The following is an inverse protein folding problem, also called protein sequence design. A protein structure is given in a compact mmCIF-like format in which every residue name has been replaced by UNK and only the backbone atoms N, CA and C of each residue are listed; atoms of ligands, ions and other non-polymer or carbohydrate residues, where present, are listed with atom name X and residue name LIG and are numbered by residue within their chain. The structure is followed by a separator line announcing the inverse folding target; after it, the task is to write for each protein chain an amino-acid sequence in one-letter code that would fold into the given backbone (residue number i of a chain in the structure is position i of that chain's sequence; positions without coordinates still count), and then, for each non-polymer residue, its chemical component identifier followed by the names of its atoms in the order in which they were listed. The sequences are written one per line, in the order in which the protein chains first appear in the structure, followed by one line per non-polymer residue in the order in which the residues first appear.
data_IF_185453925883
#
_entry.id   IF_185453925883
#
_cell.length_a   1.000
_cell.length_b   1.000
_cell.length_c   1.000
_cell.angle_alpha   90.00
_cell.angle_beta   90.00
_cell.angle_gamma   90.00
#
_symmetry.space_group_name_H-M   'P 1'
#
loop_
_entity.id
_entity.type
_entity.pdbx_description
1 polymer ?
#
# COMPACT_ATOMS: atom_id res chain seq x y z
N UNK A 1 49.43 18.47 7.53
CA UNK A 1 49.22 19.33 6.10
C UNK A 1 49.27 18.73 4.81
N UNK A 2 48.33 18.63 4.04
CA UNK A 2 47.69 19.56 3.57
C UNK A 2 46.39 18.69 2.93
N UNK A 3 45.22 18.97 3.00
CA UNK A 3 43.97 19.79 2.49
C UNK A 3 44.01 20.20 1.00
N UNK A 4 43.40 19.25 0.20
CA UNK A 4 42.17 20.01 -1.15
C UNK A 4 41.64 18.61 -1.21
N UNK A 5 40.69 19.93 -0.44
CA UNK A 5 39.01 19.54 -0.81
C UNK A 5 38.58 20.56 -2.17
N UNK A 6 38.12 19.40 -3.16
CA UNK A 6 37.75 19.94 -4.53
C UNK A 6 35.98 19.50 -4.83
N UNK A 7 35.69 20.44 -3.90
CA UNK A 7 34.14 20.58 -4.95
C UNK A 7 33.66 19.95 -5.39
N UNK A 8 32.74 18.85 -4.85
CA UNK A 8 31.27 18.65 -5.19
C UNK A 8 30.66 19.34 -5.27
N UNK A 9 30.18 20.50 -6.15
CA UNK A 9 29.34 21.28 -6.12
C UNK A 9 27.75 20.14 -5.54
N UNK A 10 26.67 20.67 -5.44
CA UNK A 10 25.76 19.66 -4.86
C UNK A 10 25.21 19.83 -6.32
N UNK A 11 24.73 18.77 -6.57
CA UNK A 11 24.02 18.34 -7.91
C UNK A 11 22.28 18.82 -7.45
N UNK A 12 22.18 20.35 -8.00
CA UNK A 12 20.37 21.54 -7.71
C UNK A 12 19.63 20.26 -8.10
N UNK A 13 19.13 19.69 -6.74
CA UNK A 13 17.99 19.01 -6.66
C UNK A 13 16.99 19.79 -7.57
N UNK A 14 16.58 19.09 -8.42
CA UNK A 14 15.63 19.29 -9.27
C UNK A 14 14.54 18.03 -9.99
N UNK A 15 14.75 17.40 -8.58
CA UNK A 15 13.95 16.50 -8.49
C UNK A 15 12.71 17.38 -7.53
N UNK A 16 11.15 17.71 -8.13
CA UNK A 16 9.89 18.02 -7.65
C UNK A 16 9.96 16.95 -7.06
N UNK A 17 9.77 17.55 -5.29
CA UNK A 17 8.98 16.45 -4.52
C UNK A 17 7.85 16.09 -4.61
N UNK A 18 7.97 14.59 -5.43
CA UNK A 18 6.46 14.18 -5.70
C UNK A 18 5.89 13.57 -4.32
N UNK A 19 5.34 14.59 -3.71
CA UNK A 19 5.16 14.36 -1.93
C UNK A 19 3.16 13.31 -2.33
N UNK A 20 3.34 12.37 -3.24
CA UNK A 20 2.16 11.78 -3.36
C UNK A 20 3.09 10.66 -3.66
N UNK A 21 3.31 9.94 -2.71
CA UNK A 21 3.47 8.64 -2.67
C UNK A 21 2.17 7.41 -2.23
N UNK A 22 2.25 6.59 -2.50
CA UNK A 22 0.75 5.69 -2.09
C UNK A 22 1.70 4.90 -1.05
N UNK A 23 1.28 4.59 0.57
CA UNK A 23 1.93 4.46 0.82
C UNK A 23 0.62 3.52 2.08
N UNK A 24 0.93 2.52 2.40
CA UNK A 24 -0.13 1.80 3.20
C UNK A 24 0.91 0.12 4.20
N UNK A 25 0.42 0.00 5.58
CA UNK A 25 0.92 -1.01 5.88
C UNK A 25 0.21 -1.92 6.64
N UNK A 26 0.67 -3.09 7.20
CA UNK A 26 -0.19 -3.54 8.60
C UNK A 26 0.75 -3.94 9.24
N UNK A 27 0.57 -3.22 10.53
CA UNK A 27 0.87 -3.67 11.86
C UNK A 27 0.11 -4.18 12.76
N UNK A 28 0.95 -4.76 13.98
CA UNK A 28 0.05 -5.52 14.92
C UNK A 28 0.25 -3.91 16.14
N UNK A 29 -0.67 -4.11 16.89
CA UNK A 29 -0.75 -3.00 17.84
C UNK A 29 0.25 -3.25 18.61
N UNK A 30 0.93 -4.16 19.23
CA UNK A 30 1.87 -4.12 19.82
C UNK A 30 3.36 -3.58 19.43
N UNK A 31 3.20 -3.48 18.10
CA UNK A 31 4.12 -2.71 17.39
C UNK A 31 4.12 -1.44 16.76
N UNK A 32 2.89 -0.95 17.60
CA UNK A 32 2.35 0.42 16.83
C UNK A 32 3.01 1.77 17.34
N UNK A 33 3.54 2.35 16.69
CA UNK A 33 4.20 3.35 16.30
C UNK A 33 3.16 4.66 15.40
N UNK A 34 3.34 5.54 16.38
CA UNK A 34 2.44 6.53 15.41
C UNK A 34 3.00 7.99 15.65
N UNK A 35 2.64 8.77 14.23
CA UNK A 35 2.89 9.73 14.15
C UNK A 35 2.02 10.97 13.81
N UNK A 36 1.83 12.12 14.16
CA UNK A 36 1.12 12.97 14.05
C UNK A 36 -0.02 13.07 12.15
N UNK A 37 0.64 12.78 11.96
CA UNK A 37 1.05 12.61 9.88
C UNK A 37 0.09 11.28 9.89
N UNK A 38 -0.03 10.41 10.69
CA UNK A 38 -0.15 9.29 10.21
C UNK A 38 -2.02 9.09 10.13
N UNK A 39 -2.11 8.10 9.15
CA UNK A 39 -3.94 7.69 9.47
C UNK A 39 -3.83 6.43 9.80
N UNK A 40 -4.47 6.08 10.82
CA UNK A 40 -4.62 4.92 11.49
C UNK A 40 -5.77 4.78 11.29
N UNK A 41 -6.09 2.78 11.08
CA UNK A 41 -7.29 2.40 10.91
C UNK A 41 -7.42 0.74 11.49
N UNK A 42 -8.39 0.51 12.45
CA UNK A 42 -8.23 -0.18 13.11
C UNK A 42 -9.25 -1.42 12.40
N UNK A 43 -8.59 -2.64 12.09
CA UNK A 43 -9.05 -3.91 10.95
C UNK A 43 -9.67 -4.93 11.79
N UNK A 44 -10.38 -4.85 12.77
CA UNK A 44 -10.24 -6.16 13.84
C UNK A 44 -11.23 -5.85 14.35
N UNK A 45 -12.52 -6.90 14.53
CA UNK A 45 -13.91 -7.09 14.87
C UNK A 45 -14.28 -6.56 16.41
N UNK A 46 -12.97 -6.05 17.70
CA UNK A 46 -12.76 -6.02 18.65
C UNK A 46 -12.56 -4.24 18.46
N UNK A 47 -13.37 -4.39 19.28
CA UNK A 47 -13.31 -2.24 19.47
C UNK A 47 -11.92 -1.69 20.76
N UNK A 48 -11.47 -1.39 20.05
CA UNK A 48 -10.53 -0.62 21.09
C UNK A 48 -10.94 -0.14 22.23
N UNK A 49 -10.49 -0.42 23.44
CA UNK A 49 -10.88 0.22 24.75
C UNK A 49 -10.98 1.74 24.52
N UNK A 50 -11.77 2.43 25.19
CA UNK A 50 -11.16 3.70 25.43
C UNK A 50 -10.99 5.00 24.08
N UNK A 51 -11.23 5.88 24.01
CA UNK A 51 -11.67 6.99 22.96
C UNK A 51 -10.06 7.20 22.26
N UNK A 52 -10.14 6.37 20.83
CA UNK A 52 -9.24 6.33 19.90
C UNK A 52 -8.61 7.67 20.03
N UNK A 53 -7.27 7.75 20.13
CA UNK A 53 -6.47 8.74 20.10
C UNK A 53 -7.16 9.58 18.90
N UNK A 54 -7.29 10.79 18.96
CA UNK A 54 -7.86 11.60 17.48
C UNK A 54 -7.77 11.53 16.38
N UNK A 55 -6.67 10.57 15.67
CA UNK A 55 -6.66 9.86 14.45
C UNK A 55 -6.87 8.74 14.12
N UNK A 56 -6.85 7.79 15.17
CA UNK A 56 -7.43 6.35 14.90
C UNK A 56 -9.18 6.55 14.27
N UNK A 57 -9.09 5.53 13.35
CA UNK A 57 -10.32 5.24 12.80
C UNK A 57 -10.95 3.75 12.66
N UNK A 58 -11.95 3.72 13.30
CA UNK A 58 -13.16 2.42 13.50
C UNK A 58 -14.08 2.31 12.50
N UNK A 59 -13.68 1.52 10.99
CA UNK A 59 -14.78 1.10 10.15
C UNK A 59 -14.64 0.12 9.90
N UNK A 60 -16.58 0.00 10.65
CA UNK A 60 -16.97 -1.28 10.99
C UNK A 60 -17.36 -2.22 9.81
N UNK A 61 -17.34 -1.34 8.63
CA UNK A 61 -18.04 -1.94 7.41
C UNK A 61 -16.87 -2.54 6.72
N UNK A 62 -15.89 -2.55 6.95
CA UNK A 62 -14.58 -2.80 6.46
C UNK A 62 -14.58 -4.13 7.09
N UNK A 63 -15.18 -4.60 8.47
CA UNK A 63 -14.89 -5.82 8.60
C UNK A 63 -15.92 -7.16 7.75
N UNK A 64 -15.26 -8.61 7.79
CA UNK A 64 -15.95 -9.39 7.32
C UNK A 64 -16.98 -9.82 7.61
N UNK A 65 -18.19 -10.06 6.92
CA UNK A 65 -19.33 -10.02 7.46
C UNK A 65 -19.55 -11.32 8.58
N UNK A 66 -20.69 -11.06 9.55
CA UNK A 66 -20.95 -12.43 10.15
C UNK A 66 -21.43 -13.76 9.94
N UNK A 67 -21.39 -13.90 8.76
CA UNK A 67 -21.50 -14.70 7.66
C UNK A 67 -20.04 -15.78 7.60
N UNK A 68 -19.58 -14.94 7.21
CA UNK A 68 -17.87 -15.00 6.73
C UNK A 68 -17.15 -15.32 7.90
N UNK A 69 -17.29 -14.47 9.45
CA UNK A 69 -16.52 -14.82 10.31
C UNK A 69 -17.07 -15.83 10.32
N UNK A 70 -18.04 -16.20 11.22
CA UNK A 70 -18.41 -17.86 12.02
C UNK A 70 -18.32 -18.65 10.91
N UNK A 71 -17.93 -18.82 9.57
CA UNK A 71 -17.84 -19.92 8.83
C UNK A 71 -16.45 -20.06 8.97
N UNK A 72 -15.29 -19.20 9.03
CA UNK A 72 -14.05 -19.05 9.04
C UNK A 72 -13.62 -19.39 10.33
N UNK A 73 -14.42 -19.08 11.87
CA UNK A 73 -14.08 -19.65 12.96
C UNK A 73 -14.56 -21.11 13.17
N UNK A 74 -15.18 -22.00 11.93
CA UNK A 74 -15.27 -23.31 12.01
C UNK A 74 -13.99 -24.09 11.44
N UNK A 75 -13.65 -23.13 10.18
CA UNK A 75 -12.66 -23.59 9.33
C UNK A 75 -11.16 -23.20 9.34
N UNK A 76 -10.24 -22.96 10.34
CA UNK A 76 -9.72 -21.90 10.29
C UNK A 76 -8.14 -22.24 9.65
N UNK A 77 -8.30 -23.81 9.03
CA UNK A 77 -7.34 -23.95 7.98
C UNK A 77 -7.37 -23.66 6.65
N UNK A 78 -9.05 -23.28 6.24
CA UNK A 78 -9.62 -22.18 4.93
C UNK A 78 -8.94 -21.42 4.64
N UNK A 79 -7.94 -20.95 5.27
CA UNK A 79 -7.26 -19.36 5.31
C UNK A 79 -7.16 -18.76 4.20
N UNK A 80 -6.90 -19.26 2.68
CA UNK A 80 -7.02 -18.60 1.42
C UNK A 80 -8.09 -18.65 0.85
N UNK A 81 -9.43 -19.75 1.11
CA UNK A 81 -10.61 -19.40 0.50
C UNK A 81 -11.24 -18.33 1.68
N UNK A 82 -11.02 -18.01 2.58
CA UNK A 82 -11.19 -16.77 3.79
C UNK A 82 -10.83 -15.45 2.67
N UNK A 83 -9.19 -15.31 2.61
CA UNK A 83 -9.04 -14.60 1.91
C UNK A 83 -9.95 -14.27 0.28
N UNK A 84 -9.95 -14.94 -0.06
CA UNK A 84 -10.71 -15.09 -1.50
C UNK A 84 -12.22 -14.75 -1.20
N UNK A 85 -13.05 -15.02 -0.37
CA UNK A 85 -14.35 -14.69 -0.08
C UNK A 85 -14.73 -13.02 0.79
N UNK A 86 -13.36 -12.91 1.48
CA UNK A 86 -13.40 -11.20 2.09
C UNK A 86 -12.78 -10.44 0.95
N UNK A 87 -11.81 -10.72 0.11
CA UNK A 87 -11.67 -9.42 -0.77
C UNK A 87 -12.88 -9.39 -1.88
N UNK A 88 -13.76 -10.40 -1.99
CA UNK A 88 -14.89 -10.31 -2.79
C UNK A 88 -15.88 -9.48 -2.15
N UNK A 89 -16.31 -9.20 -1.11
CA UNK A 89 -16.55 -8.56 -0.10
C UNK A 89 -16.03 -7.18 -0.46
N UNK A 90 -15.03 -7.01 0.20
CA UNK A 90 -13.94 -5.94 -0.14
C UNK A 90 -14.67 -4.96 -1.11
N UNK A 91 -14.41 -5.74 -2.53
CA UNK A 91 -14.79 -5.19 -3.88
C UNK A 91 -16.09 -4.85 -3.97
N UNK A 92 -16.95 -5.16 -3.26
CA UNK A 92 -18.26 -4.58 -3.03
C UNK A 92 -18.37 -3.13 -2.49
N UNK A 93 -17.33 -3.06 -1.43
CA UNK A 93 -17.72 -1.92 -0.75
C UNK A 93 -16.57 -0.90 -1.59
N UNK A 94 -16.70 -0.46 -2.51
CA UNK A 94 -15.65 0.48 -3.72
C UNK A 94 -15.62 1.54 -3.03
N UNK A 95 -16.78 2.00 -2.77
CA UNK A 95 -16.56 3.76 -1.55
C UNK A 95 -15.83 3.62 -0.34
N UNK A 96 -15.49 2.72 0.47
CA UNK A 96 -15.15 2.66 1.31
C UNK A 96 -13.61 2.06 1.03
N UNK A 97 -13.42 1.47 0.25
CA UNK A 97 -11.99 1.36 -0.47
C UNK A 97 -11.34 2.39 -0.69
N UNK A 98 -12.01 3.43 -2.04
CA UNK A 98 -11.31 4.18 -2.28
C UNK A 98 -10.67 5.55 -1.14
N UNK A 99 -11.70 5.70 -0.66
CA UNK A 99 -11.48 6.58 0.60
C UNK A 99 -10.50 6.00 1.47
N UNK A 100 -9.60 4.82 1.94
CA UNK A 100 -8.50 4.45 2.17
C UNK A 100 -7.57 4.21 1.17
N UNK A 101 -8.00 4.19 -0.05
CA UNK A 101 -6.80 4.80 -0.83
C UNK A 101 -6.18 5.71 -0.81
N UNK A 102 -7.49 7.11 -0.81
CA UNK A 102 -7.29 8.22 -0.78
C UNK A 102 -6.54 8.55 0.36
N UNK A 103 -6.69 8.37 1.58
CA UNK A 103 -5.87 8.63 2.76
C UNK A 103 -4.62 7.54 2.17
N UNK A 104 -4.20 6.64 2.16
CA UNK A 104 -2.52 5.89 1.65
C UNK A 104 -2.06 6.95 0.63
N UNK A 105 -2.53 7.42 -0.15
CA UNK A 105 -2.15 9.09 -1.06
C UNK A 105 -1.95 10.45 -0.60
N UNK A 106 -2.56 10.14 0.48
CA UNK A 106 -2.03 11.70 1.41
C UNK A 106 -1.23 11.65 1.98
N UNK A 107 -0.71 10.41 2.62
CA UNK A 107 0.42 9.94 3.93
C UNK A 107 0.58 8.42 3.87
N UNK A 108 1.37 8.14 5.08
CA UNK A 108 1.50 6.65 5.13
C UNK A 108 -0.18 6.30 6.00
N UNK A 109 -0.77 5.60 5.60
CA UNK A 109 -2.04 4.60 5.94
C UNK A 109 -1.86 3.56 6.59
N UNK A 110 -1.66 2.82 7.84
CA UNK A 110 -1.39 2.06 9.26
C UNK A 110 -2.79 1.39 9.28
N UNK A 111 -2.74 0.58 9.09
CA UNK A 111 -4.15 -0.53 9.15
C UNK A 111 -3.47 -1.79 10.35
N UNK A 112 -4.38 -1.27 11.32
CA UNK A 112 -3.89 -2.07 12.62
C UNK A 112 -4.64 -3.47 13.07
N UNK A 113 -4.17 -4.49 13.47
CA UNK A 113 -4.69 -5.64 13.88
C UNK A 113 -3.80 -6.49 15.10
N UNK A 114 -5.01 -7.24 15.86
CA UNK A 114 -4.47 -7.79 16.63
C UNK A 114 -4.55 -9.20 16.83
N UNK A 115 -5.36 -9.93 15.81
CA UNK A 115 -5.45 -11.10 16.02
C UNK A 115 -4.96 -11.50 14.57
N UNK A 116 -4.34 -12.63 14.73
CA UNK A 116 -3.59 -13.50 13.19
C UNK A 116 -2.51 -13.51 13.51
N UNK A 117 -1.64 -13.94 12.38
CA UNK A 117 -0.29 -13.61 12.25
C UNK A 117 0.26 -12.26 11.43
N UNK A 118 1.64 -12.06 11.21
CA UNK A 118 2.17 -11.61 10.49
C UNK A 118 1.81 -11.48 9.16
N UNK A 119 1.49 -12.47 7.96
CA UNK A 119 1.07 -12.71 7.05
C UNK A 119 -0.66 -13.19 7.28
N UNK A 120 -0.94 -13.47 8.46
CA UNK A 120 -2.52 -13.88 7.85
C UNK A 120 -3.23 -13.00 9.11
N UNK A 121 -3.80 -11.70 8.56
CA UNK A 121 -4.62 -10.98 9.61
C UNK A 121 -5.44 -10.12 8.70
N UNK A 122 -6.68 -9.71 9.22
CA UNK A 122 -7.60 -8.69 8.08
C UNK A 122 -7.01 -8.01 7.60
N UNK A 123 -6.06 -6.89 8.22
CA UNK A 123 -5.71 -6.29 7.74
C UNK A 123 -4.29 -5.84 6.51
N UNK A 124 -3.63 -7.62 6.47
CA UNK A 124 -3.07 -7.78 5.08
C UNK A 124 -3.83 -7.81 4.15
N UNK A 125 -5.05 -8.56 3.83
CA UNK A 125 -6.06 -8.99 3.11
C UNK A 125 -6.24 -7.18 2.69
N UNK A 126 -6.98 -6.85 3.52
CA UNK A 126 -7.08 -4.82 2.93
C UNK A 126 -6.30 -4.25 2.76
N UNK A 127 -4.84 -4.34 3.25
CA UNK A 127 -4.08 -3.46 2.29
C UNK A 127 -3.80 -3.84 0.86
N UNK A 128 -3.37 -5.51 0.51
CA UNK A 128 -3.44 -6.38 -0.79
C UNK A 128 -4.67 -5.41 -1.73
N UNK A 129 -5.84 -5.31 -1.05
CA UNK A 129 -7.03 -5.45 -1.68
C UNK A 129 -7.30 -3.41 -2.30
N UNK A 130 -5.93 -2.17 -1.45
CA UNK A 130 -5.95 -1.34 -1.59
C UNK A 130 -4.32 -1.00 -3.15
N UNK A 131 -3.84 -2.23 -2.51
CA UNK A 131 -2.88 -2.05 -3.68
C UNK A 131 -3.61 -2.25 -4.73
N UNK A 132 -4.41 -3.40 -4.95
CA UNK A 132 -4.93 -4.07 -6.09
C UNK A 132 -5.13 -2.69 -6.70
N UNK A 133 -6.12 -1.66 -6.10
CA UNK A 133 -7.45 -0.72 -6.25
C UNK A 133 -6.11 0.73 -6.54
N UNK A 134 -5.27 0.45 -6.18
CA UNK A 134 -4.22 1.31 -6.63
C UNK A 134 -3.21 1.14 -7.91
N UNK A 135 -3.23 -0.21 -7.95
CA UNK A 135 -2.93 -0.75 -9.59
C UNK A 135 -4.00 -0.38 -10.72
N UNK A 136 -4.75 -0.93 -10.22
CA UNK A 136 -6.28 -0.34 -11.04
C UNK A 136 -5.98 0.77 -12.08
N UNK A 137 -6.17 1.97 -10.45
CA UNK A 137 -6.03 3.52 -10.93
C UNK A 137 -5.03 3.62 -11.90
N UNK A 138 -3.65 3.24 -11.56
CA UNK A 138 -2.06 3.51 -12.42
C UNK A 138 -2.71 3.03 -13.91
N UNK A 139 -3.07 1.92 -13.73
CA UNK A 139 -2.92 0.76 -15.47
C UNK A 139 -4.61 1.97 -15.77
N UNK A 140 -5.25 2.38 -15.67
CA UNK A 140 -5.78 3.46 -15.85
C UNK A 140 -5.61 4.29 -16.78
N UNK A 141 -4.33 5.05 -16.29
CA UNK A 141 -3.88 6.33 -16.61
C UNK A 141 -2.77 5.91 -17.22
N UNK A 142 -2.22 4.77 -17.76
CA UNK A 142 -1.34 4.59 -18.75
C UNK A 142 -0.31 4.07 -18.15
N UNK A 143 0.23 4.31 -16.72
CA UNK A 143 1.60 4.29 -16.09
C UNK A 143 1.89 3.25 -15.78
N UNK A 144 2.20 2.00 -16.96
CA UNK A 144 2.26 0.58 -16.77
C UNK A 144 4.11 0.85 -17.84
N UNK A 145 4.75 -0.46 -16.84
CA UNK A 145 5.97 -0.50 -17.25
C UNK A 145 6.10 -2.03 -17.07
N UNK A 146 6.26 -2.67 -18.47
CA UNK A 146 5.62 -4.11 -18.62
C UNK A 146 7.41 -4.69 -19.31
N UNK A 147 7.77 -5.90 -19.65
CA UNK A 147 8.82 -6.72 -19.73
C UNK A 147 10.10 -6.99 -19.04
N UNK A 148 11.32 -7.09 -19.42
CA UNK A 148 12.46 -6.89 -18.30
C UNK A 148 13.22 -6.10 -17.78
N UNK A 149 12.58 -5.47 -16.61
CA UNK A 149 13.05 -4.52 -15.60
C UNK A 149 14.34 -5.03 -15.00
N UNK A 150 14.85 -6.14 -14.39
CA UNK A 150 15.71 -6.45 -13.72
C UNK A 150 16.81 -5.18 -13.72
N UNK A 151 17.42 -4.28 -14.73
CA UNK A 151 18.08 -3.34 -14.46
C UNK A 151 17.42 -2.13 -13.58
N UNK A 152 16.53 -1.89 -13.55
CA UNK A 152 16.04 -0.83 -13.31
C UNK A 152 14.88 -0.84 -11.35
N UNK A 153 15.14 -2.11 -11.51
CA UNK A 153 14.03 -2.79 -10.67
C UNK A 153 14.32 -1.88 -9.15
N UNK A 154 15.29 -1.64 -8.92
CA UNK A 154 15.94 -0.65 -7.24
C UNK A 154 15.07 0.35 -7.59
N UNK A 155 15.21 1.50 -8.79
CA UNK A 155 14.73 2.43 -8.99
C UNK A 155 13.24 2.69 -9.45
N UNK A 156 12.58 1.66 -9.81
CA UNK A 156 11.20 1.75 -9.97
C UNK A 156 10.63 1.59 -8.21
N UNK A 157 10.76 0.97 -7.60
CA UNK A 157 10.63 0.50 -5.78
C UNK A 157 11.13 1.88 -5.68
N UNK A 158 12.01 2.36 -5.56
CA UNK A 158 12.08 3.88 -4.78
C UNK A 158 11.61 4.87 -5.29
N UNK A 159 10.88 5.08 -6.85
CA UNK A 159 10.31 5.74 -6.92
C UNK A 159 8.73 5.39 -6.51
N UNK A 160 8.30 3.97 -5.44
CA UNK A 160 7.13 4.02 -5.22
C UNK A 160 6.23 3.11 -5.87
N UNK A 161 6.78 2.61 -7.51
CA UNK A 161 6.36 1.41 -8.15
C UNK A 161 5.99 0.44 -7.67
N UNK A 162 4.38 0.24 -7.97
CA UNK A 162 3.66 -0.99 -7.36
C UNK A 162 3.66 -2.03 -8.13
N UNK A 163 4.08 -3.12 -7.89
CA UNK A 163 3.94 -4.21 -8.54
C UNK A 163 2.49 -5.01 -8.80
N UNK A 164 2.31 -4.81 -9.99
CA UNK A 164 0.34 -5.35 -10.18
C UNK A 164 0.48 -7.30 -10.55
N UNK A 165 0.60 -8.03 -9.84
CA UNK A 165 0.43 -9.07 -10.03
C UNK A 165 0.05 -9.87 -10.96
N UNK A 166 -1.24 -9.81 -11.13
CA UNK A 166 -2.23 -10.00 -12.01
C UNK A 166 -2.32 -9.84 -13.15
N UNK A 167 -1.35 -8.71 -13.73
CA UNK A 167 -0.91 -8.18 -15.28
C UNK A 167 0.62 -8.77 -14.99
N UNK A 168 1.61 -8.67 -14.22
CA UNK A 168 2.84 -8.65 -14.48
C UNK A 168 3.26 -8.02 -15.04
N UNK A 169 3.13 -6.70 -14.30
CA UNK A 169 3.64 -5.42 -14.79
C UNK A 169 3.77 -4.38 -13.53
N UNK A 170 4.97 -3.08 -13.81
CA UNK A 170 5.15 -2.44 -12.72
C UNK A 170 3.95 -1.33 -13.22
N UNK A 171 3.36 -0.53 -11.96
CA UNK A 171 2.78 0.48 -11.65
C UNK A 171 3.27 1.44 -11.55
N UNK A 172 3.36 2.75 -11.58
CA UNK A 172 4.09 3.67 -11.66
C UNK A 172 3.03 5.06 -10.93
N UNK A 173 4.02 5.13 -9.89
CA UNK A 173 3.25 6.62 -9.24
C UNK A 173 2.38 7.60 -9.89
N UNK A 174 3.42 8.00 -11.06
CA UNK A 174 3.30 9.47 -11.76
C UNK A 174 4.41 9.34 -13.24
N UNK A 175 3.31 9.93 -14.08
CA UNK A 175 4.15 10.76 -15.19
C UNK A 175 5.38 10.61 -15.49
N UNK A 176 6.11 11.33 -14.57
CA UNK A 176 7.46 12.21 -14.57
C UNK A 176 8.33 10.63 -14.33
N UNK A 177 7.90 9.53 -13.17
CA UNK A 177 8.81 8.82 -12.95
C UNK A 177 8.53 7.33 -13.79
N UNK A 178 7.76 7.65 -14.66
CA UNK A 178 6.90 6.83 -15.32
C UNK A 178 8.15 7.19 -16.63
N UNK A 179 8.30 8.25 -17.22
CA UNK A 179 9.43 8.91 -18.15
C UNK A 179 10.89 8.21 -17.90
N UNK A 180 11.00 8.50 -16.85
CA UNK A 180 12.42 8.85 -16.00
C UNK A 180 12.50 6.80 -16.28
N UNK A 181 11.71 6.02 -16.18
CA UNK A 181 12.22 4.46 -15.93
C UNK A 181 12.47 4.10 -17.76
N UNK A 182 11.39 4.77 -18.01
CA UNK A 182 11.68 4.46 -19.64
C UNK A 182 13.32 4.82 -20.06
N UNK A 183 13.47 6.20 -19.82
CA UNK A 183 14.60 6.59 -20.59
C UNK A 183 15.81 5.70 -19.96
N UNK A 184 15.77 4.88 -19.08
CA UNK A 184 16.65 3.97 -18.48
C UNK A 184 16.68 2.66 -19.43
N UNK A 185 15.52 2.51 -19.75
CA UNK A 185 15.81 0.85 -20.50
C UNK A 185 15.89 1.16 -21.61
N UNK A 186 16.77 0.12 -22.11
CA UNK A 186 17.77 0.28 -23.81
C UNK A 186 17.02 -0.21 -24.52
N UNK A 187 15.36 -0.07 -24.54
CA UNK A 187 14.75 -0.83 -26.02
C UNK A 187 13.71 0.55 -26.10
N UNK A 188 13.11 0.21 -27.10
CA UNK A 188 11.94 1.25 -27.39
C UNK A 188 10.81 0.74 -26.88
N UNK A 189 10.23 1.64 -25.79
CA UNK A 189 8.95 1.42 -25.44
C UNK A 189 7.72 2.10 -25.87
#
# INVERSE_FOLDING_TARGET
MSNIEKWIEPIRDKTPMTNYRFHVCSVHIDDLVTHETDSVVWCDSYVPPGNLRNELWWLPGLNPNRELQEWFSHHPELWYEFRRRYRCQLISQVSLCEQLRSLACQGLLILVYQSGSANQNLATVIEDQLIHLECQHRWSAGLMIGGHTFPVRSEIIALGGLWYTKHKTWMMPDKQSWRYIVDLLPGDF
#
